data_IF_868807932211
#
_entry.id   IF_868807932211
#
_cell.length_a   1.000
_cell.length_b   1.000
_cell.length_c   1.000
_cell.angle_alpha   90.00
_cell.angle_beta   90.00
_cell.angle_gamma   90.00
#
_symmetry.space_group_name_H-M   'P 1'
#
loop_
_entity.id
_entity.type
_entity.pdbx_description
1 polymer ?
#
# COMPACT_ATOMS: atom_id res chain seq x y z
N UNK A 1 5.88 19.68 49.97
CA UNK A 1 5.99 18.16 48.90
C UNK A 1 4.99 18.08 48.18
N UNK A 2 5.03 18.74 47.35
CA UNK A 2 3.80 18.39 46.18
C UNK A 2 3.35 16.83 45.49
N UNK A 3 2.68 16.46 46.07
CA UNK A 3 2.37 15.13 45.81
C UNK A 3 1.98 14.59 43.88
N UNK A 4 2.74 14.31 43.23
CA UNK A 4 2.69 14.34 41.62
C UNK A 4 1.66 12.81 41.67
N UNK A 5 0.21 13.08 41.70
CA UNK A 5 -0.72 11.67 41.00
C UNK A 5 -0.48 11.68 39.67
N UNK A 6 0.46 10.17 39.74
CA UNK A 6 0.33 9.70 38.71
C UNK A 6 -1.07 9.55 37.52
N UNK A 7 -1.37 9.68 36.90
CA UNK A 7 -2.65 9.24 35.67
C UNK A 7 -2.74 8.81 35.25
N UNK A 8 -3.31 7.27 35.68
CA UNK A 8 -2.86 6.10 34.81
C UNK A 8 -3.23 6.24 33.33
N UNK A 9 -2.23 5.79 33.04
CA UNK A 9 -2.25 5.80 31.16
C UNK A 9 -3.40 4.99 30.35
N UNK A 10 -3.98 5.79 29.58
CA UNK A 10 -5.06 5.15 29.10
C UNK A 10 -5.04 3.94 28.76
N UNK A 11 -6.04 3.13 28.98
CA UNK A 11 -5.90 1.57 28.26
C UNK A 11 -6.49 1.57 27.28
N UNK A 12 -5.80 1.40 26.14
CA UNK A 12 -5.99 0.99 24.84
C UNK A 12 -7.11 -0.08 25.11
N UNK A 13 -8.54 0.95 24.52
CA UNK A 13 -10.00 0.46 24.28
C UNK A 13 -9.70 -0.49 22.96
N UNK A 14 -10.04 -1.94 22.92
CA UNK A 14 -10.09 -2.71 22.17
C UNK A 14 -11.40 -2.26 21.60
N UNK A 15 -11.33 -2.00 20.27
CA UNK A 15 -12.11 -1.59 19.51
C UNK A 15 -13.28 -2.61 19.30
N UNK A 16 -14.01 -2.62 19.56
CA UNK A 16 -15.74 -3.81 20.04
C UNK A 16 -16.83 -4.05 19.03
N UNK A 17 -16.32 -3.42 17.83
CA UNK A 17 -17.62 -3.89 16.83
C UNK A 17 -17.08 -4.29 15.54
N UNK A 18 -17.88 -5.59 15.31
CA UNK A 18 -17.82 -6.53 14.49
C UNK A 18 -17.61 -5.61 13.23
N UNK A 19 -18.81 -4.36 12.88
CA UNK A 19 -18.54 -3.54 11.77
C UNK A 19 -17.15 -3.07 11.02
N UNK A 20 -16.20 -2.74 12.21
CA UNK A 20 -14.85 -2.00 11.91
C UNK A 20 -14.00 -3.44 11.04
N UNK A 21 -14.27 -4.39 11.99
CA UNK A 21 -13.46 -5.42 11.54
C UNK A 21 -14.21 -5.67 10.00
N UNK A 22 -15.36 -6.34 9.38
CA UNK A 22 -15.97 -6.29 8.48
C UNK A 22 -15.17 -5.08 7.76
N UNK A 23 -15.57 -3.57 7.89
CA UNK A 23 -14.89 -2.44 7.26
C UNK A 23 -13.60 -3.26 6.89
N UNK A 24 -12.47 -3.61 7.54
CA UNK A 24 -11.57 -3.93 7.10
C UNK A 24 -11.54 -4.63 5.87
N UNK A 25 -12.09 -5.97 6.50
CA UNK A 25 -11.99 -6.99 5.46
C UNK A 25 -12.53 -6.52 3.59
N UNK A 26 -13.60 -5.83 4.15
CA UNK A 26 -14.05 -5.08 2.88
C UNK A 26 -12.88 -3.80 2.57
N UNK A 27 -11.97 -3.21 2.97
CA UNK A 27 -10.82 -2.31 2.70
C UNK A 27 -9.76 -3.75 1.81
N UNK A 28 -10.07 -4.31 2.49
CA UNK A 28 -8.30 -4.96 1.90
C UNK A 28 -9.17 -5.80 0.78
N UNK A 29 -9.99 -6.37 0.45
CA UNK A 29 -11.28 -6.74 -1.03
C UNK A 29 -11.00 -5.88 -2.25
N UNK A 30 -11.42 -4.39 -1.74
CA UNK A 30 -11.31 -3.06 -2.36
C UNK A 30 -9.67 -3.10 -3.33
N UNK A 31 -8.94 -2.94 -2.09
CA UNK A 31 -7.42 -3.08 -2.51
C UNK A 31 -7.15 -4.35 -3.37
N UNK A 32 -7.90 -5.46 -3.06
CA UNK A 32 -7.07 -6.62 -3.56
C UNK A 32 -7.42 -6.51 -4.88
N UNK A 33 -8.90 -6.33 -5.34
CA UNK A 33 -9.36 -6.39 -6.24
C UNK A 33 -8.82 -5.30 -7.40
N UNK A 34 -7.98 -4.37 -6.52
CA UNK A 34 -7.68 -3.42 -7.93
C UNK A 34 -6.82 -4.03 -8.77
N UNK A 35 -6.20 -4.78 -8.85
CA UNK A 35 -5.49 -5.86 -9.64
C UNK A 35 -6.41 -6.18 -10.73
N UNK A 36 -6.76 -6.88 -10.19
CA UNK A 36 -7.91 -7.23 -11.21
C UNK A 36 -8.68 -5.95 -12.08
N UNK A 37 -9.09 -5.29 -11.57
CA UNK A 37 -9.63 -4.16 -11.69
C UNK A 37 -8.76 -3.58 -13.47
N UNK A 38 -7.21 -3.46 -12.78
CA UNK A 38 -6.01 -2.87 -13.27
C UNK A 38 -6.14 -3.70 -14.80
N UNK A 39 -6.03 -5.42 -14.40
CA UNK A 39 -5.36 -5.92 -15.55
C UNK A 39 -7.02 -5.67 -16.52
N UNK A 40 -8.11 -5.72 -16.11
CA UNK A 40 -9.20 -5.82 -17.10
C UNK A 40 -8.98 -4.15 -17.78
N UNK A 41 -8.81 -3.03 -17.23
CA UNK A 41 -8.53 -1.78 -18.09
C UNK A 41 -7.50 -1.50 -18.65
N UNK A 42 -6.62 -2.42 -18.56
CA UNK A 42 -5.08 -2.19 -19.66
C UNK A 42 -5.36 -3.14 -20.20
N UNK A 43 -6.52 -3.90 -20.69
CA UNK A 43 -7.11 -4.69 -22.20
C UNK A 43 -7.08 -3.71 -23.16
N UNK A 44 -7.54 -2.56 -22.92
CA UNK A 44 -8.04 -1.86 -24.28
C UNK A 44 -7.65 -0.26 -23.56
N UNK A 45 -7.49 0.05 -22.83
CA UNK A 45 -7.05 1.35 -22.04
C UNK A 45 -5.55 1.53 -21.85
N UNK A 46 -4.58 2.18 -22.34
CA UNK A 46 -2.95 2.33 -22.28
C UNK A 46 -3.04 2.66 -20.70
N UNK A 47 -2.01 2.61 -20.29
CA UNK A 47 -1.59 2.32 -18.58
C UNK A 47 -1.49 4.00 -18.41
N UNK A 48 -0.83 4.73 -18.99
CA UNK A 48 -0.47 6.03 -18.59
C UNK A 48 -2.33 6.31 -18.54
N UNK A 49 -3.24 6.45 -19.27
CA UNK A 49 -4.69 6.99 -19.87
C UNK A 49 -5.24 6.53 -18.84
N UNK A 50 -5.25 4.93 -18.34
CA UNK A 50 -5.69 4.42 -17.33
C UNK A 50 -5.28 5.20 -15.61
N UNK A 51 -4.22 5.24 -15.83
CA UNK A 51 -3.83 6.08 -14.02
C UNK A 51 -4.20 7.49 -14.12
N UNK A 52 -3.61 8.42 -15.34
CA UNK A 52 -4.18 9.18 -15.28
C UNK A 52 -5.69 9.49 -15.21
N UNK A 53 -6.72 8.46 -15.66
CA UNK A 53 -8.00 8.91 -15.10
C UNK A 53 -8.63 8.31 -14.24
N UNK A 54 -8.11 6.93 -13.45
CA UNK A 54 -8.24 6.91 -12.06
C UNK A 54 -7.82 7.96 -11.29
N UNK A 55 -6.97 8.35 -11.13
CA UNK A 55 -6.56 9.65 -9.90
C UNK A 55 -6.84 10.75 -10.07
N UNK A 56 -7.08 10.89 -11.62
CA UNK A 56 -8.38 12.12 -11.65
C UNK A 56 -9.61 12.12 -11.12
N UNK A 57 -10.23 11.10 -11.62
CA UNK A 57 -11.93 10.94 -10.96
C UNK A 57 -11.62 10.66 -9.23
N UNK A 58 -10.65 10.12 -9.09
CA UNK A 58 -10.61 9.40 -7.72
C UNK A 58 -10.20 10.56 -6.62
N UNK A 59 -9.26 11.70 -7.09
CA UNK A 59 -9.09 12.89 -7.01
C UNK A 59 -10.16 14.11 -6.39
N UNK A 60 -10.63 14.21 -7.68
CA UNK A 60 -12.30 15.05 -7.67
C UNK A 60 -13.18 14.36 -6.10
N UNK A 61 -13.42 13.46 -6.92
CA UNK A 61 -14.26 12.34 -5.30
C UNK A 61 -13.83 12.59 -4.33
N UNK A 62 -12.73 12.53 -3.64
CA UNK A 62 -11.89 12.57 -2.41
C UNK A 62 -11.90 14.47 -2.22
N UNK A 63 -12.21 15.19 -3.31
CA UNK A 63 -12.06 16.68 -3.39
C UNK A 63 -13.33 17.46 -2.40
N UNK A 64 -14.72 16.45 -3.54
CA UNK A 64 -15.68 16.48 -3.44
C UNK A 64 -16.33 16.48 -1.95
N UNK A 65 -15.41 14.82 -1.10
CA UNK A 65 -15.69 14.33 -0.20
C UNK A 65 -15.30 15.29 0.96
N UNK A 66 -13.97 16.02 1.21
CA UNK A 66 -13.41 16.84 1.67
C UNK A 66 -13.93 17.83 1.81
N UNK A 67 -14.92 18.68 0.70
CA UNK A 67 -15.40 20.05 0.66
C UNK A 67 -16.83 19.76 1.43
N UNK A 68 -17.45 18.76 1.03
CA UNK A 68 -18.98 18.51 1.84
C UNK A 68 -18.61 18.06 3.37
N UNK A 69 -17.72 17.98 3.88
CA UNK A 69 -16.88 17.80 5.39
C UNK A 69 -16.42 19.31 5.87
N UNK A 70 -16.18 20.42 5.15
CA UNK A 70 -15.92 21.88 5.31
C UNK A 70 -15.05 21.70 5.32
N UNK A 71 -13.52 20.68 4.77
CA UNK A 71 -12.28 20.70 4.87
C UNK A 71 -12.23 21.63 4.02
N UNK A 72 -10.34 22.24 3.76
CA UNK A 72 -9.77 23.06 2.62
C UNK A 72 -8.59 22.67 2.35
N UNK A 73 -8.33 22.37 1.28
CA UNK A 73 -6.75 21.97 0.58
C UNK A 73 -6.16 23.24 1.14
N UNK A 74 -5.27 22.90 1.62
CA UNK A 74 -3.90 23.94 1.74
C UNK A 74 -3.55 25.00 0.48
N UNK A 75 -3.18 25.88 0.37
CA UNK A 75 -2.95 27.45 -0.69
C UNK A 75 -1.59 27.64 -0.68
N UNK A 76 -0.84 26.90 0.25
CA UNK A 76 1.24 27.46 0.00
C UNK A 76 1.71 26.65 -0.99
N UNK A 77 2.35 26.83 -1.76
CA UNK A 77 3.07 25.94 -3.02
C UNK A 77 3.80 24.97 -2.04
N UNK A 78 4.60 25.43 -1.27
CA UNK A 78 5.05 24.55 -0.05
C UNK A 78 4.65 22.80 -0.33
N UNK A 79 3.34 23.00 0.19
CA UNK A 79 2.69 21.69 0.56
C UNK A 79 2.19 21.33 -0.45
N UNK A 80 1.91 22.14 -1.52
CA UNK A 80 1.91 21.26 -2.91
C UNK A 80 3.31 20.46 -3.57
N UNK A 81 4.23 21.37 -3.59
CA UNK A 81 5.58 20.37 -3.64
C UNK A 81 5.79 19.06 -2.56
N UNK A 82 5.14 19.04 -1.76
CA UNK A 82 5.15 17.42 -0.76
C UNK A 82 4.31 16.72 -1.24
N UNK A 83 2.83 17.48 -1.74
CA UNK A 83 1.93 16.22 -1.93
C UNK A 83 2.43 15.86 -3.89
N UNK A 84 3.10 16.22 -4.90
CA UNK A 84 3.44 16.19 -6.04
C UNK A 84 4.28 15.37 -5.51
N UNK A 85 5.73 15.48 -4.47
CA UNK A 85 6.47 14.24 -4.58
C UNK A 85 5.84 13.13 -3.65
N UNK A 86 4.80 13.32 -3.29
CA UNK A 86 4.09 11.74 -2.55
C UNK A 86 3.40 11.33 -3.21
N UNK A 87 2.47 12.08 -4.41
CA UNK A 87 1.82 11.62 -5.83
C UNK A 87 3.19 10.61 -6.53
N UNK A 88 4.30 11.39 -7.09
CA UNK A 88 5.54 10.55 -7.39
C UNK A 88 5.56 9.20 -6.77
N UNK A 89 5.55 9.09 -5.89
CA UNK A 89 6.09 7.82 -5.04
C UNK A 89 4.56 7.03 -4.22
N UNK A 90 3.66 7.27 -4.45
CA UNK A 90 2.56 6.33 -3.51
C UNK A 90 1.55 6.35 -5.03
N UNK A 91 1.68 7.24 -6.33
CA UNK A 91 0.55 6.96 -7.45
C UNK A 91 1.05 7.14 -8.66
N UNK A 92 1.65 8.10 -9.23
CA UNK A 92 2.30 8.38 -10.42
C UNK A 92 3.27 7.50 -10.79
N UNK A 93 4.33 6.77 -10.14
CA UNK A 93 5.23 5.26 -10.38
C UNK A 93 4.84 4.31 -10.35
N UNK A 94 4.17 3.95 -8.89
CA UNK A 94 3.87 2.45 -8.79
C UNK A 94 2.46 2.12 -9.23
N UNK A 95 1.66 3.00 -10.14
CA UNK A 95 0.24 2.36 -10.18
C UNK A 95 0.73 2.26 -11.96
N UNK A 96 1.27 3.28 -12.33
CA UNK A 96 1.97 3.17 -13.87
C UNK A 96 2.69 2.03 -14.64
N UNK A 97 3.27 1.65 -13.19
CA UNK A 97 4.49 0.49 -12.95
C UNK A 97 3.84 -0.87 -13.06
N UNK A 98 2.94 -1.03 -12.13
CA UNK A 98 1.98 -1.88 -12.00
C UNK A 98 0.81 -2.18 -13.30
N UNK A 99 0.45 -1.03 -14.03
CA UNK A 99 -0.54 -0.84 -14.92
C UNK A 99 0.12 -1.43 -16.02
N UNK A 100 1.87 -1.04 -16.22
CA UNK A 100 2.33 -1.28 -16.65
C UNK A 100 3.15 -2.58 -17.05
N UNK A 101 2.90 -3.36 -16.09
CA UNK A 101 3.49 -4.80 -16.04
C UNK A 101 2.21 -5.80 -16.14
N UNK A 102 1.14 -5.05 -15.60
CA UNK A 102 -0.14 -5.96 -15.71
C UNK A 102 -0.16 -6.40 -17.24
N UNK A 103 -0.23 -5.82 -18.25
CA UNK A 103 -0.27 -6.55 -19.62
C UNK A 103 0.10 -7.35 -19.50
N UNK A 104 1.22 -7.73 -19.04
CA UNK A 104 1.89 -9.04 -19.44
C UNK A 104 2.27 -10.19 -18.08
N UNK A 105 1.77 -9.57 -16.94
CA UNK A 105 1.76 -10.29 -15.82
C UNK A 105 0.36 -10.29 -15.04
N UNK A 106 -0.06 -11.88 -14.62
CA UNK A 106 -1.51 -12.06 -14.20
C UNK A 106 -1.54 -11.25 -12.67
N UNK A 107 -2.95 -10.13 -12.34
CA UNK A 107 -3.12 -9.85 -11.49
C UNK A 107 -2.79 -10.33 -10.32
N UNK A 108 -2.82 -11.89 -9.63
CA UNK A 108 -2.41 -12.69 -8.57
C UNK A 108 -0.83 -12.21 -8.61
N UNK A 109 -0.04 -12.54 -9.36
CA UNK A 109 1.25 -12.48 -9.23
C UNK A 109 2.08 -10.62 -8.61
N UNK A 110 1.01 -9.76 -9.68
CA UNK A 110 1.20 -8.31 -9.30
C UNK A 110 1.03 -8.05 -7.76
N UNK A 111 -0.38 -8.57 -7.40
CA UNK A 111 -0.75 -8.58 -5.97
C UNK A 111 0.25 -8.98 -5.38
N UNK A 112 1.18 -10.48 -5.32
CA UNK A 112 2.24 -10.66 -4.33
C UNK A 112 3.03 -10.13 -4.29
N UNK A 113 3.85 -9.82 -5.84
CA UNK A 113 4.93 -8.90 -5.49
C UNK A 113 4.82 -7.68 -4.75
N UNK A 114 3.76 -7.12 -5.02
CA UNK A 114 3.29 -5.53 -4.43
C UNK A 114 3.48 -5.58 -2.54
N UNK A 115 2.49 -6.80 -2.34
CA UNK A 115 2.43 -6.98 -0.84
C UNK A 115 4.38 -6.81 -0.01
N UNK A 116 5.21 -6.91 -0.76
CA UNK A 116 6.75 -6.99 -0.70
C UNK A 116 7.06 -5.61 0.17
N UNK A 117 5.65 -4.69 -0.55
CA UNK A 117 6.26 -2.98 0.00
C UNK A 117 7.07 -2.45 1.59
N UNK A 118 6.11 -3.31 2.82
CA UNK A 118 6.49 -3.19 3.99
C UNK A 118 8.03 -3.53 4.63
N UNK A 119 8.96 -4.72 3.21
CA UNK A 119 9.97 -5.10 3.31
C UNK A 119 10.57 -3.81 3.09
N UNK A 120 10.39 -2.89 1.68
CA UNK A 120 11.25 -2.14 1.65
C UNK A 120 10.85 -0.77 2.47
N UNK A 121 9.86 -0.90 2.99
CA UNK A 121 9.45 0.40 4.05
C UNK A 121 10.23 0.43 5.38
N UNK A 122 10.65 -0.71 5.74
CA UNK A 122 11.70 -1.58 6.57
C UNK A 122 12.90 -1.11 6.66
N UNK A 123 13.53 -1.80 5.37
CA UNK A 123 14.42 -1.34 4.59
C UNK A 123 15.45 0.38 4.57
N UNK A 124 14.22 0.61 3.96
CA UNK A 124 14.43 2.09 4.26
C UNK A 124 14.61 3.27 5.28
N UNK A 125 13.53 2.32 6.33
CA UNK A 125 13.81 3.36 7.71
C UNK A 125 14.85 3.28 7.97
N UNK A 126 16.02 1.69 7.66
CA UNK A 126 16.74 1.81 8.64
C UNK A 126 18.08 2.70 8.16
N UNK A 127 18.01 2.62 6.55
CA UNK A 127 18.85 3.70 6.36
C UNK A 127 19.23 5.07 6.15
N UNK A 128 17.77 5.50 6.55
CA UNK A 128 17.54 7.24 6.79
C UNK A 128 17.35 7.95 8.13
N UNK A 129 16.99 6.46 8.80
CA UNK A 129 16.40 7.12 10.57
C UNK A 129 17.76 6.23 11.45
N UNK A 130 18.61 5.99 11.11
CA UNK A 130 19.64 5.53 12.21
C UNK A 130 18.71 4.80 13.20
N UNK A 131 17.95 3.53 12.80
CA UNK A 131 17.08 3.11 13.57
C UNK A 131 18.13 2.08 14.53
N UNK A 132 17.45 1.68 15.70
CA UNK A 132 17.59 1.04 17.10
C UNK A 132 18.27 -0.64 15.99
N UNK A 133 18.73 -1.26 16.37
CA UNK A 133 19.56 -2.42 16.06
C UNK A 133 17.88 -3.46 15.64
N UNK A 134 18.14 -4.02 14.66
CA UNK A 134 17.12 -4.75 14.35
C UNK A 134 16.94 -5.85 15.03
N UNK A 135 15.71 -6.04 15.45
CA UNK A 135 15.39 -7.50 16.23
C UNK A 135 15.54 -8.83 14.98
N UNK A 136 16.08 -9.88 15.71
CA UNK A 136 16.56 -11.22 14.80
C UNK A 136 15.05 -11.36 13.95
N UNK A 137 13.73 -11.09 14.36
CA UNK A 137 12.04 -11.52 13.79
C UNK A 137 12.42 -10.71 12.44
N UNK A 138 13.06 -9.16 12.50
CA UNK A 138 12.63 -8.42 11.20
C UNK A 138 13.42 -8.83 10.20
N UNK A 139 14.73 -9.04 10.61
CA UNK A 139 16.10 -9.74 9.49
C UNK A 139 15.36 -10.52 9.22
N UNK A 140 14.51 -11.70 9.91
CA UNK A 140 14.46 -13.12 8.90
C UNK A 140 13.03 -12.71 8.21
N UNK A 141 12.20 -11.69 8.99
CA UNK A 141 11.29 -11.19 7.82
C UNK A 141 11.58 -10.72 6.43
N UNK A 142 12.70 -10.20 7.01
CA UNK A 142 12.91 -9.48 5.17
C UNK A 142 13.86 -10.56 4.34
N UNK A 143 14.40 -11.13 4.87
CA UNK A 143 15.25 -12.13 4.52
C UNK A 143 14.25 -13.64 3.83
N UNK A 144 13.07 -13.65 4.43
CA UNK A 144 12.00 -14.65 3.98
C UNK A 144 11.31 -13.58 2.58
N UNK A 145 11.04 -12.91 2.87
CA UNK A 145 10.25 -11.42 1.84
C UNK A 145 11.42 -11.82 0.87
N UNK A 146 12.22 -11.17 0.70
CA UNK A 146 12.93 -11.54 -0.13
C UNK A 146 13.89 -12.53 -1.12
N UNK A 147 13.47 -13.72 -0.03
CA UNK A 147 13.91 -14.49 -0.84
C UNK A 147 12.44 -15.35 -1.29
N UNK A 148 11.26 -14.82 -0.92
CA UNK A 148 9.85 -15.18 -1.83
C UNK A 148 10.27 -14.00 -3.52
N UNK A 149 10.59 -13.02 -3.21
CA UNK A 149 10.75 -12.42 -4.40
C UNK A 149 11.93 -12.62 -5.46
N UNK A 150 12.87 -13.21 -4.73
CA UNK A 150 14.10 -14.66 -5.85
C UNK A 150 13.35 -15.47 -6.17
N UNK A 151 12.54 -15.99 -5.62
CA UNK A 151 12.21 -17.54 -5.82
C UNK A 151 10.82 -17.34 -7.62
N UNK A 152 10.13 -15.96 -6.86
CA UNK A 152 9.42 -15.70 -7.98
C UNK A 152 9.95 -15.08 -9.06
N UNK A 153 10.63 -14.14 -9.16
CA UNK A 153 11.56 -13.77 -10.46
C UNK A 153 12.81 -14.50 -10.74
N UNK A 154 13.79 -14.97 -10.20
CA UNK A 154 14.55 -15.93 -10.26
C UNK A 154 14.63 -17.20 -10.84
N UNK A 155 13.41 -17.50 -10.55
CA UNK A 155 13.00 -19.03 -11.72
C UNK A 155 12.78 -18.65 -13.03
N UNK A 156 12.13 -17.69 -13.32
CA UNK A 156 11.98 -17.10 -14.91
C UNK A 156 13.05 -16.39 -15.28
N UNK A 157 13.97 -15.71 -14.64
CA UNK A 157 15.64 -15.23 -15.13
C UNK A 157 16.51 -16.92 -15.21
N UNK A 158 16.37 -17.54 -14.71
CA UNK A 158 17.10 -19.02 -14.72
C UNK A 158 16.61 -19.79 -15.72
N UNK A 159 15.10 -20.28 -16.63
CA UNK A 159 14.18 -20.30 -17.56
C UNK A 159 15.02 -19.54 -18.66
N UNK A 160 15.18 -18.30 -18.78
CA UNK A 160 15.84 -17.66 -19.54
C UNK A 160 15.40 -16.24 -19.47
N UNK A 161 16.04 -15.20 -19.87
CA UNK A 161 14.91 -13.93 -20.30
C UNK A 161 13.92 -13.45 -20.87
N UNK A 162 13.02 -14.27 -19.91
CA UNK A 162 11.76 -14.30 -20.50
C UNK A 162 11.21 -13.00 -20.63
N UNK A 163 10.09 -12.63 -21.18
CA UNK A 163 9.30 -11.55 -21.39
C UNK A 163 8.62 -10.89 -20.64
N UNK A 164 8.70 -11.69 -18.96
CA UNK A 164 8.13 -11.18 -17.89
C UNK A 164 8.91 -10.71 -16.99
N UNK A 165 10.39 -11.03 -17.26
CA UNK A 165 10.97 -10.50 -15.94
C UNK A 165 11.33 -8.72 -15.61
N UNK A 166 11.27 -8.49 -16.62
CA UNK A 166 10.94 -6.59 -16.97
C UNK A 166 9.72 -6.33 -16.09
N UNK A 167 8.42 -6.84 -16.60
CA UNK A 167 7.25 -6.20 -15.89
C UNK A 167 7.49 -7.02 -14.48
N UNK A 168 7.78 -8.23 -13.49
CA UNK A 168 7.83 -8.63 -12.58
C UNK A 168 8.85 -7.37 -11.44
N UNK A 169 10.44 -7.24 -12.48
CA UNK A 169 11.27 -5.74 -11.44
C UNK A 169 10.19 -4.95 -11.91
N UNK A 170 9.43 -4.51 -12.86
CA UNK A 170 8.50 -2.88 -12.45
C UNK A 170 7.69 -3.34 -11.24
N UNK A 171 7.35 -4.52 -10.77
CA UNK A 171 5.95 -4.70 -9.81
C UNK A 171 7.08 -4.64 -8.54
N UNK A 172 8.09 -4.94 -8.17
CA UNK A 172 9.31 -4.79 -7.14
C UNK A 172 9.34 -3.34 -7.18
N UNK A 173 9.48 -2.38 -8.46
CA UNK A 173 9.70 -0.77 -8.28
C UNK A 173 8.91 -0.24 -7.57
N UNK A 174 7.66 -0.54 -8.22
CA UNK A 174 6.25 -0.18 -7.70
C UNK A 174 6.57 -0.68 -5.80
N UNK A 175 6.88 -1.25 -5.55
CA UNK A 175 6.69 -1.45 -4.23
C UNK A 175 7.90 -0.92 -3.20
N UNK A 176 9.01 -0.87 -3.92
CA UNK A 176 10.27 0.30 -3.26
C UNK A 176 9.42 1.43 -3.40
N UNK A 177 8.64 2.11 -4.03
CA UNK A 177 8.15 3.14 -4.29
C UNK A 177 7.06 3.50 -3.16
N UNK A 178 6.37 2.47 -2.60
CA UNK A 178 5.66 2.51 -1.59
C UNK A 178 6.80 2.68 -0.10
N UNK A 179 7.74 2.23 -0.68
CA UNK A 179 8.83 2.12 0.68
C UNK A 179 9.05 4.04 0.74
N UNK A 180 9.59 4.67 0.01
CA UNK A 180 9.56 5.96 -0.30
C UNK A 180 8.53 7.03 0.15
N UNK A 181 7.15 6.24 -0.34
CA UNK A 181 5.88 7.22 0.08
C UNK A 181 5.62 7.58 1.25
N UNK A 182 6.41 6.22 2.09
CA UNK A 182 5.94 5.84 3.33
C UNK A 182 6.90 6.85 4.21
N UNK A 183 8.16 6.98 3.73
CA UNK A 183 9.26 8.35 4.44
C UNK A 183 8.55 9.21 4.30
N UNK A 184 8.55 10.07 3.23
CA UNK A 184 7.79 11.47 2.57
C UNK A 184 6.34 11.75 3.23
N UNK A 185 5.88 10.63 3.42
CA UNK A 185 4.74 10.77 3.74
C UNK A 185 4.35 11.31 5.26
N UNK A 186 5.75 10.96 5.98
CA UNK A 186 5.97 11.40 7.69
C UNK A 186 5.69 12.90 7.98
N UNK A 187 5.37 13.51 6.42
CA UNK A 187 5.25 15.33 7.03
C UNK A 187 4.35 15.59 7.06
N UNK A 188 3.12 14.79 6.83
CA UNK A 188 1.55 15.05 6.83
C UNK A 188 1.05 14.90 8.29
N UNK A 189 1.76 14.10 9.18
CA UNK A 189 1.30 13.65 10.60
C UNK A 189 0.34 14.81 11.47
N UNK A 190 0.59 15.73 11.04
CA UNK A 190 -0.36 17.38 11.49
C UNK A 190 -1.38 17.78 10.61
N UNK A 191 -1.67 16.92 9.46
CA UNK A 191 -3.03 17.03 8.80
C UNK A 191 -3.63 16.07 8.68
N UNK A 192 -5.26 16.36 8.27
CA UNK A 192 -6.26 15.30 8.15
C UNK A 192 -5.97 14.67 7.45
N UNK A 193 -5.86 13.17 7.36
CA UNK A 193 -5.51 12.16 6.55
C UNK A 193 -5.78 12.20 5.30
N UNK A 194 -6.99 13.15 5.05
CA UNK A 194 -8.14 12.66 3.70
C UNK A 194 -7.92 14.18 2.60
N UNK A 195 -6.65 15.28 3.53
CA UNK A 195 -6.02 16.36 2.43
C UNK A 195 -4.67 15.77 1.93
N UNK A 196 -3.21 15.15 2.41
CA UNK A 196 -2.72 14.52 1.31
C UNK A 196 -3.03 13.57 0.72
N UNK A 197 -4.21 12.77 1.12
CA UNK A 197 -4.47 11.85 -0.54
C UNK A 197 -5.11 12.76 -1.76
N UNK A 198 -6.18 13.27 -1.25
CA UNK A 198 -6.36 14.32 -2.00
C UNK A 198 -6.21 15.26 -2.92
N UNK A 199 -4.96 15.94 -1.75
CA UNK A 199 -3.67 16.97 -2.92
C UNK A 199 -3.15 15.79 -3.47
N UNK A 200 -1.98 14.63 -3.44
CA UNK A 200 -1.62 13.95 -3.87
C UNK A 200 -2.36 13.12 -5.19
N UNK A 201 -3.31 12.76 -5.30
CA UNK A 201 -3.92 12.28 -5.92
C UNK A 201 -4.48 13.13 -7.48
N UNK A 202 -4.62 14.54 -7.29
CA UNK A 202 -4.69 15.74 -7.61
C UNK A 202 -3.42 15.95 -8.61
N UNK A 203 -2.50 15.87 -7.83
CA UNK A 203 -0.92 16.33 -8.68
C UNK A 203 -0.21 15.59 -8.94
N UNK A 204 -1.21 13.85 -8.76
CA UNK A 204 -0.51 12.96 -9.77
C UNK A 204 -1.57 12.91 -11.16
N UNK A 205 -2.78 13.18 -11.22
CA UNK A 205 -3.71 13.81 -12.21
C UNK A 205 -2.87 14.58 -13.23
N UNK A 206 -2.24 16.10 -12.36
CA UNK A 206 -1.90 17.17 -12.71
C UNK A 206 -0.29 16.54 -13.74
N UNK A 207 0.37 15.71 -13.08
CA UNK A 207 1.52 14.95 -13.87
C UNK A 207 0.86 13.78 -15.08
N UNK A 208 0.35 13.23 -14.45
CA UNK A 208 -0.17 12.32 -15.33
C UNK A 208 -0.95 12.75 -16.70
N UNK A 209 -1.67 13.25 -16.60
CA UNK A 209 -2.98 13.63 -17.69
C UNK A 209 -2.10 14.14 -18.70
N UNK A 210 -1.17 15.46 -18.71
CA UNK A 210 -0.43 15.90 -20.39
C UNK A 210 0.65 14.60 -20.32
N UNK A 211 0.94 14.21 -19.54
CA UNK A 211 2.20 12.33 -20.22
C UNK A 211 0.96 11.57 -21.21
N UNK A 212 -0.60 11.21 -20.51
CA UNK A 212 -1.28 10.32 -21.18
C UNK A 212 -1.18 10.87 -22.72
N UNK A 213 -2.31 12.43 -22.23
CA UNK A 213 -2.47 13.02 -23.91
C UNK A 213 -1.30 13.11 -24.71
N UNK A 214 0.13 13.32 -24.41
CA UNK A 214 1.45 13.04 -25.81
C UNK A 214 1.58 11.87 -25.94
N UNK A 215 1.45 10.65 -25.02
CA UNK A 215 1.71 9.89 -25.68
C UNK A 215 0.83 8.41 -25.80
N UNK A 216 -0.78 8.65 -25.40
CA UNK A 216 -0.87 7.34 -25.01
C UNK A 216 -2.36 8.12 -26.38
N UNK A 217 -2.77 9.47 -26.42
CA UNK A 217 -3.56 10.42 -27.74
C UNK A 217 -5.26 9.64 -27.12
N UNK A 218 -5.70 9.98 -25.65
CA UNK A 218 -7.17 9.12 -25.55
C UNK A 218 -7.81 9.13 -26.57
N UNK A 219 -7.81 10.61 -27.71
CA UNK A 219 -9.01 10.45 -28.44
C UNK A 219 -8.96 9.89 -29.72
N UNK A 220 -8.10 8.84 -29.62
CA UNK A 220 -7.83 7.95 -30.98
C UNK A 220 -7.96 6.18 -30.28
N UNK A 221 -8.88 6.31 -29.06
CA UNK A 221 -8.70 4.86 -28.16
C UNK A 221 -10.17 4.92 -28.27
N UNK A 222 -10.82 3.34 -28.93
CA UNK A 222 -11.72 2.52 -28.83
C UNK A 222 -12.23 1.82 -27.32
N UNK A 223 -12.06 2.41 -26.10
CA UNK A 223 -11.79 1.40 -25.48
C UNK A 223 -13.16 0.70 -25.04
N UNK A 224 -12.70 -0.94 -24.84
CA UNK A 224 -14.27 -1.67 -24.27
C UNK A 224 -15.31 -1.20 -22.84
N UNK A 225 -16.14 -1.55 -23.18
CA UNK A 225 -17.24 -1.60 -21.79
C UNK A 225 -16.47 -1.80 -20.68
N UNK A 226 -15.69 -2.88 -20.80
CA UNK A 226 -15.22 -3.93 -19.49
C UNK A 226 -14.25 -3.08 -19.42
N UNK A 227 -13.54 -2.43 -19.78
CA UNK A 227 -12.11 -1.75 -19.52
C UNK A 227 -12.38 0.04 -18.66
N UNK A 228 -13.41 0.24 -19.03
CA UNK A 228 -14.33 1.63 -18.77
C UNK A 228 -15.12 1.41 -17.75
N UNK A 229 -15.91 0.08 -17.52
CA UNK A 229 -16.38 -0.04 -15.72
C UNK A 229 -15.36 -0.53 -14.83
N UNK A 230 -14.01 -1.33 -15.53
CA UNK A 230 -12.90 -1.63 -14.72
C UNK A 230 -12.27 -0.45 -13.80
N UNK A 231 -11.73 0.63 -15.12
CA UNK A 231 -11.51 1.95 -14.94
C UNK A 231 -12.33 2.91 -13.60
N UNK A 232 -13.61 2.74 -14.09
CA UNK A 232 -14.86 3.19 -13.16
C UNK A 232 -14.53 2.64 -11.56
N UNK A 233 -14.76 1.63 -11.40
CA UNK A 233 -14.85 0.36 -10.44
C UNK A 233 -13.30 0.73 -9.66
N UNK A 234 -12.08 0.87 -10.26
CA UNK A 234 -10.60 1.03 -10.17
C UNK A 234 -10.99 2.39 -8.78
N UNK A 235 -10.86 3.84 -9.88
CA UNK A 235 -11.12 4.78 -9.13
C UNK A 235 -12.11 4.99 -7.91
N UNK A 236 -13.64 4.64 -8.34
CA UNK A 236 -14.44 4.75 -7.39
C UNK A 236 -14.13 3.55 -6.07
N UNK A 237 -14.43 2.19 -6.27
CA UNK A 237 -14.53 1.87 -5.30
C UNK A 237 -13.08 1.34 -5.00
N UNK A 238 -12.02 1.17 -5.31
CA UNK A 238 -10.42 1.03 -5.12
C UNK A 238 -9.69 1.69 -4.91
N UNK A 239 -10.46 3.17 -4.72
CA UNK A 239 -9.55 4.15 -4.78
C UNK A 239 -10.53 5.13 -3.82
N UNK A 240 -11.38 6.03 -4.33
CA UNK A 240 -11.93 6.64 -3.27
C UNK A 240 -12.69 6.68 -2.09
N UNK A 241 -12.76 5.73 -2.24
CA UNK A 241 -14.25 4.48 -1.18
C UNK A 241 -12.95 3.86 -0.26
N UNK A 242 -12.31 3.26 -1.08
CA UNK A 242 -11.17 2.38 0.06
C UNK A 242 -10.14 3.07 0.83
N UNK A 243 -10.12 4.80 0.04
CA UNK A 243 -9.46 5.73 0.77
C UNK A 243 -10.50 6.47 2.60
N UNK A 244 -11.18 6.64 2.23
CA UNK A 244 -12.45 7.19 2.43
C UNK A 244 -12.64 6.16 4.36
N UNK A 245 -12.26 4.96 3.55
CA UNK A 245 -12.73 3.64 4.39
C UNK A 245 -11.47 3.27 5.65
N UNK A 246 -9.92 3.81 4.95
CA UNK A 246 -8.85 3.55 5.14
C UNK A 246 -8.97 5.04 6.47
N UNK A 247 -9.42 5.66 6.09
CA UNK A 247 -9.24 7.15 7.06
C UNK A 247 -10.14 6.80 8.31
N UNK A 248 -11.31 6.54 7.81
CA UNK A 248 -12.42 6.07 8.88
C UNK A 248 -11.67 5.09 9.99
N UNK A 249 -11.03 3.64 9.33
CA UNK A 249 -10.61 2.97 10.29
C UNK A 249 -9.21 3.79 10.81
N UNK A 250 -8.31 4.33 10.46
CA UNK A 250 -7.41 4.84 11.19
C UNK A 250 -7.76 5.87 12.75
N UNK A 251 -8.78 6.21 12.13
CA UNK A 251 -9.19 6.85 13.09
C UNK A 251 -10.17 5.86 14.72
N UNK A 252 -10.60 5.09 14.38
CA UNK A 252 -11.25 3.89 15.19
C UNK A 252 -10.91 2.70 15.46
N UNK A 253 -9.85 2.40 14.63
CA UNK A 253 -9.11 0.78 14.69
C UNK A 253 -7.52 1.50 15.22
N UNK A 254 -7.04 2.18 14.78
CA UNK A 254 -5.46 2.99 15.48
C UNK A 254 -5.34 2.58 14.39
N UNK A 255 -3.61 3.12 13.64
CA UNK A 255 -2.88 2.42 12.67
C UNK A 255 -2.11 1.51 12.49
N UNK A 256 -1.94 0.66 14.21
CA UNK A 256 -1.88 -0.63 14.10
C UNK A 256 -2.27 -1.55 13.29
N UNK A 257 -3.58 -1.88 14.32
CA UNK A 257 -4.83 -2.50 13.34
C UNK A 257 -5.35 -2.74 12.13
N UNK A 258 -5.27 -1.08 11.38
CA UNK A 258 -5.81 -0.66 10.35
C UNK A 258 -4.40 -1.51 9.19
N UNK A 259 -3.47 -1.79 9.93
CA UNK A 259 -2.41 -2.42 8.90
C UNK A 259 -2.38 -3.89 8.69
N UNK A 260 -3.27 -4.27 9.73
CA UNK A 260 -3.92 -5.68 9.37
C UNK A 260 -4.63 -6.30 7.90
N UNK A 261 -4.89 -4.53 6.84
CA UNK A 261 -5.38 -4.57 5.89
C UNK A 261 -4.11 -5.69 4.91
N UNK A 262 -3.29 -5.34 4.96
CA UNK A 262 -2.00 -5.67 4.44
C UNK A 262 -2.26 -7.13 4.12
N UNK A 263 -2.34 -7.91 5.15
CA UNK A 263 -2.18 -9.25 4.84
C UNK A 263 -3.57 -9.73 4.68
N UNK A 264 -4.43 -8.86 4.73
CA UNK A 264 -5.95 -9.78 4.17
C UNK A 264 -5.85 -10.00 2.36
N UNK A 265 -5.35 -8.14 1.87
CA UNK A 265 -5.37 -8.20 0.51
C UNK A 265 -4.60 -9.12 0.23
N UNK A 266 -4.01 -9.64 0.15
CA UNK A 266 -3.30 -10.47 -0.83
C UNK A 266 -3.52 -11.85 -0.84
N UNK A 267 -4.33 -12.64 0.02
CA UNK A 267 -4.75 -13.92 -0.53
C UNK A 267 -5.92 -13.50 -1.17
N UNK A 268 -6.91 -12.40 -0.82
CA UNK A 268 -7.82 -11.58 -1.50
C UNK A 268 -7.59 -11.28 -3.26
N UNK A 269 -6.72 -10.58 -3.34
CA UNK A 269 -6.05 -9.99 -4.45
C UNK A 269 -6.16 -11.64 -5.35
N UNK A 270 -5.42 -12.40 -4.79
CA UNK A 270 -5.15 -13.48 -5.45
C UNK A 270 -6.25 -14.45 -5.44
N UNK A 271 -7.04 -14.53 -5.07
CA UNK A 271 -8.59 -14.97 -4.77
C UNK A 271 -9.12 -14.64 -6.01
N UNK A 272 -9.41 -13.36 -6.08
CA UNK A 272 -10.11 -12.39 -6.89
C UNK A 272 -9.68 -12.50 -8.80
N UNK A 273 -8.12 -12.99 -8.58
CA UNK A 273 -7.51 -13.16 -9.69
C UNK A 273 -7.85 -14.39 -10.40
N UNK A 274 -7.77 -15.62 -9.26
CA UNK A 274 -8.30 -16.77 -9.73
C UNK A 274 -9.92 -16.78 -10.73
N UNK A 275 -10.85 -16.19 -9.43
CA UNK A 275 -11.95 -16.48 -9.77
C UNK A 275 -12.28 -15.78 -10.88
N UNK A 276 -11.88 -14.54 -11.01
CA UNK A 276 -12.97 -13.58 -12.09
C UNK A 276 -11.79 -13.56 -13.42
N UNK A 277 -10.95 -13.75 -13.68
CA UNK A 277 -10.01 -13.91 -14.82
C UNK A 277 -9.61 -15.51 -14.93
N UNK A 278 -9.54 -16.40 -14.30
CA UNK A 278 -9.35 -17.78 -14.28
C UNK A 278 -7.61 -17.61 -14.50
N UNK A 279 -6.66 -17.03 -13.54
CA UNK A 279 -5.35 -17.32 -13.37
C UNK A 279 -4.84 -18.61 -13.15
N UNK A 280 -3.85 -19.16 -13.72
CA UNK A 280 -3.49 -20.35 -12.77
C UNK A 280 -2.07 -19.84 -12.51
N UNK A 281 -1.54 -19.35 -11.56
CA UNK A 281 -0.77 -19.46 -10.85
C UNK A 281 0.02 -20.42 -10.78
N UNK A 282 1.55 -20.53 -11.12
CA UNK A 282 2.96 -21.60 -11.22
C UNK A 282 3.02 -21.52 -9.86
N UNK A 283 3.75 -23.06 -9.71
CA UNK A 283 3.98 -23.27 -8.13
C UNK A 283 4.92 -22.85 -7.62
N UNK A 284 5.89 -21.46 -8.03
CA UNK A 284 6.81 -21.05 -8.04
C UNK A 284 6.08 -19.84 -7.26
N UNK A 285 4.93 -19.33 -7.58
CA UNK A 285 4.30 -18.08 -7.25
C UNK A 285 3.39 -18.31 -5.83
N UNK A 286 2.92 -19.74 -6.12
CA UNK A 286 2.80 -20.07 -4.43
C UNK A 286 3.72 -20.18 -3.32
N UNK A 287 5.07 -21.01 -3.86
CA UNK A 287 5.84 -21.03 -2.59
C UNK A 287 6.38 -19.70 -2.21
N UNK A 288 6.24 -18.39 -3.51
CA UNK A 288 6.85 -17.24 -3.58
C UNK A 288 6.05 -16.50 -2.09
N UNK A 289 4.38 -16.76 -2.48
CA UNK A 289 3.46 -16.09 -1.72
C UNK A 289 3.40 -16.34 -0.22
N UNK A 290 3.85 -18.01 0.25
CA UNK A 290 4.08 -18.40 1.00
C UNK A 290 5.00 -18.03 2.15
N UNK A 291 6.29 -17.35 1.48
CA UNK A 291 7.81 -16.64 1.85
C UNK A 291 7.22 -15.26 2.33
N UNK A 292 6.92 -14.32 1.51
CA UNK A 292 6.13 -12.64 1.13
C UNK A 292 5.45 -13.05 2.28
N UNK A 293 3.96 -13.50 2.58
CA UNK A 293 3.24 -13.55 3.69
C UNK A 293 3.65 -13.97 4.97
N UNK A 294 4.99 -15.49 5.50
CA UNK A 294 5.43 -15.54 6.46
C UNK A 294 6.53 -14.29 6.62
N UNK A 295 6.82 -13.44 5.72
CA UNK A 295 8.29 -12.68 5.97
C UNK A 295 7.38 -11.86 6.80
N UNK A 296 6.42 -11.54 5.79
CA UNK A 296 5.59 -9.83 6.17
C UNK A 296 4.89 -9.66 7.53
N UNK A 297 4.64 -10.99 7.81
CA UNK A 297 3.82 -11.57 8.97
C UNK A 297 5.26 -11.14 10.71
N UNK A 298 6.07 -11.84 10.22
CA UNK A 298 7.13 -12.24 11.25
C UNK A 298 7.34 -10.50 11.51
N UNK A 299 7.74 -9.81 10.41
CA UNK A 299 8.09 -8.41 10.81
C UNK A 299 7.13 -7.24 11.69
N UNK A 300 5.98 -7.89 11.26
CA UNK A 300 4.82 -6.91 11.85
C UNK A 300 4.37 -7.82 13.37
N UNK A 301 4.48 -8.80 13.33
CA UNK A 301 3.75 -9.39 14.87
C UNK A 301 4.89 -8.49 15.63
N UNK A 302 3.91 -7.60 17.07
CA UNK A 302 5.17 -7.33 18.09
C UNK A 302 6.28 -8.27 18.63
N UNK A 303 7.32 -8.31 18.63
CA UNK A 303 8.12 -8.77 18.82
C UNK A 303 7.90 -8.51 20.54
N UNK A 304 7.99 -10.03 21.55
CA UNK A 304 7.53 -9.79 22.90
C UNK A 304 8.76 -9.34 23.29
N UNK A 305 8.71 -8.39 24.00
CA UNK A 305 9.67 -7.51 24.90
C UNK A 305 9.98 -8.78 26.28
N UNK A 306 11.45 -9.50 25.84
CA UNK A 306 11.28 -10.22 27.27
C UNK A 306 11.67 -9.71 28.32
N UNK A 307 10.45 -9.02 29.07
CA UNK A 307 10.66 -8.50 30.68
C UNK A 307 11.08 -9.41 31.23
N UNK A 308 12.49 -9.75 31.38
CA UNK A 308 13.10 -9.98 32.44
C UNK A 308 13.85 -9.56 33.11
N UNK A 309 13.07 -8.54 33.87
CA UNK A 309 14.41 -8.01 35.13
C UNK A 309 13.38 -8.59 35.74
N UNK A 310 14.38 -9.59 37.24
CA UNK A 310 14.39 -9.95 38.43
C UNK A 310 14.80 -8.70 38.95
N UNK A 311 13.71 -8.16 39.71
CA UNK A 311 13.83 -7.11 40.58
C UNK A 311 15.14 -7.41 41.97
N UNK A 312 16.18 -6.57 42.02
CA UNK A 312 16.99 -6.85 43.13
C UNK A 312 16.33 -4.90 43.95
N UNK A 313 15.45 -5.11 44.68
CA UNK A 313 15.00 -4.75 45.94
C UNK A 313 15.79 -5.33 46.97
N UNK A 314 17.51 -4.28 47.02
CA UNK A 314 18.29 -4.00 47.97
C UNK A 314 17.40 -3.13 49.15
N UNK A 315 16.67 -3.59 49.97
CA UNK A 315 16.14 -2.62 50.77
C UNK A 315 17.47 -2.19 51.65
N UNK A 316 18.32 -1.14 52.18
CA UNK A 316 18.94 -0.92 52.80
C UNK A 316 18.23 -0.83 53.78
N UNK A 317 18.26 -2.21 55.18
CA UNK A 317 18.39 -1.56 56.56
C UNK A 317 19.07 -2.70 56.78
N UNK A 318 20.31 -1.97 57.87
CA UNK A 318 21.03 -2.33 58.98
C UNK A 318 22.44 -1.24 58.40
N UNK A 319 22.33 -0.27 59.33
CA UNK A 319 22.92 0.27 60.74
C UNK A 319 23.22 1.62 60.46
#
# INVERSE_FOLDING_TARGET
MRTHTIKPAPTARLPRSTTEWALLVLLATLWGASYTFIKIGVATIPPLTLIASRTLVAGLLLLAVLRLRGGRLPRDAATWRRFLLQACFNSVLPFTLIAWAERSVDAGLATILNSTSPIFIFLLSLCLAGAERPSLQRLFGVGAGLAGICLIVGVEVLSGLGRSVLPQLALVAAAVCYGCAAMSGRVFKSLDPVVPATGSLLSGAAVLLPASLAVDRPWTLAPSAASVLALLALAVLSTALAFTLYFRLLRTLGPMSTAAQAYLRVPVGVAVGIVFLGERLASTAWLGLACVVAGVTAMTLPTRSSSGQPGSHRQEDQR
#
